data_IF_902401664714
#
_entry.id   IF_902401664714
#
_cell.length_a   1.000
_cell.length_b   1.000
_cell.length_c   1.000
_cell.angle_alpha   90.00
_cell.angle_beta   90.00
_cell.angle_gamma   90.00
#
_symmetry.space_group_name_H-M   'P 1'
#
loop_
_entity.id
_entity.type
_entity.pdbx_description
1 polymer ?
#
# COMPACT_ATOMS: atom_id res chain seq x y z
N UNK A 1 -11.46 3.31 13.63
CA UNK A 1 -10.42 2.24 14.15
C UNK A 1 -11.02 1.27 15.19
N UNK A 2 -11.87 0.95 15.98
CA UNK A 2 -12.68 0.35 16.75
C UNK A 2 -13.54 -1.25 15.51
N UNK A 3 -14.12 -0.80 14.59
CA UNK A 3 -14.46 -1.58 14.23
C UNK A 3 -13.68 -2.19 13.32
N UNK A 4 -12.57 -2.15 13.14
CA UNK A 4 -11.69 -2.91 12.29
C UNK A 4 -10.75 -3.95 13.31
N UNK A 5 -10.53 -3.33 14.86
CA UNK A 5 -10.31 -4.07 15.53
C UNK A 5 -10.99 -5.45 15.93
N UNK A 6 -12.64 -5.27 15.86
CA UNK A 6 -13.47 -5.96 16.03
C UNK A 6 -12.73 -7.28 15.29
N UNK A 7 -13.56 -6.74 14.05
CA UNK A 7 -13.47 -7.66 13.11
C UNK A 7 -12.11 -8.69 13.12
N UNK A 8 -10.99 -7.90 13.17
CA UNK A 8 -9.73 -8.76 13.11
C UNK A 8 -9.72 -10.09 14.12
N UNK A 9 -10.48 -9.70 15.52
CA UNK A 9 -10.30 -10.48 16.59
C UNK A 9 -11.38 -11.80 16.27
N UNK A 10 -12.54 -11.83 15.70
CA UNK A 10 -13.27 -12.75 15.11
C UNK A 10 -12.69 -14.12 14.27
N UNK A 11 -11.08 -13.69 13.92
CA UNK A 11 -10.47 -15.02 13.12
C UNK A 11 -11.35 -15.51 12.05
N UNK A 12 -12.02 -14.64 11.52
CA UNK A 12 -12.98 -15.70 10.11
C UNK A 12 -12.15 -15.08 9.38
N UNK A 13 -11.96 -15.81 8.10
CA UNK A 13 -10.86 -16.50 7.01
C UNK A 13 -11.22 -15.21 6.05
N UNK A 14 -12.53 -14.18 6.05
CA UNK A 14 -12.76 -12.75 5.64
C UNK A 14 -11.92 -11.70 5.68
N UNK A 15 -11.44 -11.69 7.22
CA UNK A 15 -10.22 -11.07 7.33
C UNK A 15 -8.93 -10.98 6.37
N UNK A 16 -8.65 -12.41 6.62
CA UNK A 16 -7.40 -12.70 5.47
C UNK A 16 -7.52 -12.47 4.10
N UNK A 17 -9.01 -12.98 3.64
CA UNK A 17 -9.29 -12.86 2.57
C UNK A 17 -8.93 -10.78 2.27
N UNK A 18 -9.82 -10.18 2.76
CA UNK A 18 -9.90 -9.04 3.03
C UNK A 18 -8.72 -8.12 2.64
N UNK A 19 -7.36 -8.80 3.20
CA UNK A 19 -5.95 -8.27 3.61
C UNK A 19 -5.33 -8.95 2.28
N UNK A 20 -5.59 -9.82 1.70
CA UNK A 20 -4.87 -10.40 0.59
C UNK A 20 -5.09 -9.79 -0.60
N UNK A 21 -6.48 -9.52 -0.61
CA UNK A 21 -6.94 -8.86 -2.06
C UNK A 21 -6.76 -7.22 -1.62
N UNK A 22 -6.74 -6.33 -0.53
CA UNK A 22 -5.96 -5.03 -0.46
C UNK A 22 -4.36 -5.16 -1.23
N UNK A 23 -3.70 -5.96 -0.48
CA UNK A 23 -2.28 -6.29 -0.85
C UNK A 23 -1.75 -6.37 -2.31
N UNK A 24 -3.08 -7.50 -3.47
CA UNK A 24 -2.96 -7.40 -3.99
C UNK A 24 -3.33 -6.21 -4.98
N UNK A 25 -4.22 -5.75 -4.65
CA UNK A 25 -4.87 -4.63 -5.48
C UNK A 25 -3.35 -3.11 -5.35
N UNK A 26 -2.87 -3.32 -4.35
CA UNK A 26 -2.05 -2.64 -4.28
C UNK A 26 -0.91 -2.98 -4.39
N UNK A 27 -0.35 -4.17 -4.70
CA UNK A 27 0.74 -4.35 -5.59
C UNK A 27 0.63 -4.28 -6.92
N UNK A 28 -0.82 -4.18 -7.87
CA UNK A 28 -1.27 -3.87 -8.80
C UNK A 28 -0.50 -2.56 -8.97
N UNK A 29 -1.59 -1.40 -8.51
CA UNK A 29 -0.83 -0.21 -8.57
C UNK A 29 0.20 -0.15 -8.48
N UNK A 30 0.96 -0.49 -7.71
CA UNK A 30 2.66 0.12 -7.43
C UNK A 30 3.42 -0.55 -8.81
N UNK A 31 3.15 -1.69 -9.20
CA UNK A 31 3.30 -1.92 -10.36
C UNK A 31 3.36 -1.20 -12.03
N UNK A 32 1.67 -0.96 -11.56
CA UNK A 32 1.04 0.37 -12.82
C UNK A 32 2.42 1.59 -12.88
N UNK A 33 2.29 2.09 -11.81
CA UNK A 33 3.22 3.05 -12.05
C UNK A 33 4.76 3.12 -11.62
N UNK A 34 5.50 1.82 -11.42
CA UNK A 34 6.43 1.85 -11.98
C UNK A 34 6.80 1.25 -13.55
N UNK A 35 5.59 0.66 -13.94
CA UNK A 35 5.62 0.46 -15.42
C UNK A 35 5.49 1.83 -16.18
N UNK A 36 4.22 2.57 -15.89
CA UNK A 36 4.54 3.89 -16.51
C UNK A 36 5.52 5.08 -16.39
N UNK A 37 6.21 4.81 -15.52
CA UNK A 37 7.53 5.36 -14.99
C UNK A 37 8.76 4.96 -15.86
N UNK A 38 9.01 3.84 -16.28
CA UNK A 38 9.89 3.09 -16.80
C UNK A 38 9.64 3.75 -18.46
N UNK A 39 8.39 3.35 -18.70
CA UNK A 39 8.06 3.85 -20.22
C UNK A 39 8.39 5.55 -20.24
N UNK A 40 8.07 6.38 -19.82
CA UNK A 40 8.32 7.49 -19.94
C UNK A 40 9.88 8.17 -19.75
N UNK A 41 10.93 7.00 -18.50
CA UNK A 41 12.05 7.43 -18.66
C UNK A 41 12.73 7.92 -17.29
N UNK A 42 10.99 8.02 -16.73
CA UNK A 42 11.29 8.77 -15.03
C UNK A 42 11.27 8.28 -14.21
N UNK A 43 11.81 6.78 -14.29
CA UNK A 43 11.87 6.05 -12.95
C UNK A 43 12.81 6.30 -11.94
N UNK A 44 13.81 7.06 -11.66
CA UNK A 44 14.49 6.99 -10.57
C UNK A 44 13.13 8.25 -9.73
N UNK A 45 13.37 9.24 -10.56
CA UNK A 45 11.96 10.20 -9.20
C UNK A 45 11.05 8.87 -9.06
N UNK A 46 10.53 8.25 -9.94
CA UNK A 46 9.33 7.44 -9.25
C UNK A 46 10.00 6.74 -8.05
N UNK A 47 10.91 6.07 -8.15
CA UNK A 47 11.48 5.70 -6.92
C UNK A 47 11.73 6.52 -5.59
N UNK A 48 12.63 7.68 -6.18
CA UNK A 48 12.79 8.55 -4.54
C UNK A 48 11.48 9.15 -4.09
N UNK A 49 10.40 9.62 -4.70
CA UNK A 49 9.54 9.51 -4.25
C UNK A 49 8.69 8.75 -3.38
N UNK A 50 8.80 7.14 -4.26
CA UNK A 50 7.90 6.27 -3.09
C UNK A 50 8.76 6.04 -1.90
N UNK A 51 10.45 6.29 -2.06
CA UNK A 51 11.11 5.92 -0.39
C UNK A 51 10.40 7.42 0.20
N UNK A 52 10.40 8.18 -0.39
CA UNK A 52 10.07 9.76 0.44
C UNK A 52 9.12 9.83 1.10
N UNK A 53 7.87 9.08 0.69
CA UNK A 53 6.38 8.95 1.43
C UNK A 53 6.71 8.06 2.00
N UNK A 54 7.13 6.87 2.28
CA UNK A 54 7.31 5.96 2.63
C UNK A 54 8.08 6.30 4.26
N UNK A 55 8.65 7.12 4.30
CA UNK A 55 10.02 7.40 5.03
C UNK A 55 9.01 8.91 5.70
N UNK A 56 8.39 9.74 5.06
CA UNK A 56 7.05 10.65 5.90
C UNK A 56 6.29 9.72 6.71
N UNK A 57 5.87 8.59 6.96
CA UNK A 57 4.85 7.95 7.48
C UNK A 57 3.70 8.52 7.47
N UNK A 58 2.36 7.72 7.52
CA UNK A 58 0.97 7.74 7.64
C UNK A 58 0.51 8.75 9.25
N UNK A 59 1.51 8.94 10.26
CA UNK A 59 1.36 9.00 11.29
C UNK A 59 1.53 10.34 11.60
N UNK A 60 0.81 11.44 12.02
CA UNK A 60 0.78 12.74 12.59
C UNK A 60 1.42 12.91 13.90
N UNK A 61 2.84 13.76 13.72
CA UNK A 61 3.86 13.93 15.12
C UNK A 61 2.91 14.20 16.16
N UNK A 62 2.90 13.27 17.61
CA UNK A 62 2.65 13.29 18.82
C UNK A 62 3.00 15.25 19.08
#
# INVERSE_FOLDING_TARGET
>A
RAYLHHVFRSGEIISSMLLTWHNLHYFQELMEGMRMAIAAGTFAAFEAGFHAQRAAGDIEPL
#
